data_IF_688509329864
#
_entry.id   IF_688509329864
#
_cell.length_a   1.000
_cell.length_b   1.000
_cell.length_c   1.000
_cell.angle_alpha   90.00
_cell.angle_beta   90.00
_cell.angle_gamma   90.00
#
_symmetry.space_group_name_H-M   'P 1'
#
loop_
_entity.id
_entity.type
_entity.pdbx_description
1 polymer ?
#
# COMPACT_ATOMS: atom_id res chain seq x y z
N UNK A 1 25.61 -9.54 -24.46
CA UNK A 1 24.50 -9.65 -25.09
C UNK A 1 24.94 -9.24 -26.91
N UNK A 2 24.08 -10.14 -27.78
CA UNK A 2 24.38 -10.16 -28.83
C UNK A 2 23.47 -9.13 -29.27
N UNK A 3 23.96 -8.37 -30.71
CA UNK A 3 22.90 -7.43 -31.57
C UNK A 3 21.72 -8.58 -32.03
N UNK A 4 20.86 -8.13 -31.32
CA UNK A 4 19.06 -8.79 -31.67
C UNK A 4 18.80 -9.66 -30.58
N UNK A 5 19.66 -10.20 -29.74
CA UNK A 5 19.61 -11.06 -28.60
C UNK A 5 18.01 -10.62 -27.63
N UNK A 6 16.67 -11.42 -27.74
CA UNK A 6 15.83 -10.53 -26.82
C UNK A 6 16.64 -10.68 -25.11
N UNK A 7 15.75 -9.78 -24.23
CA UNK A 7 16.08 -9.89 -23.01
C UNK A 7 14.40 -9.59 -22.26
N UNK A 8 14.09 -10.91 -21.96
CA UNK A 8 12.90 -11.42 -21.31
C UNK A 8 12.84 -10.28 -19.81
N UNK A 9 12.35 -9.36 -19.26
CA UNK A 9 11.83 -9.36 -18.23
C UNK A 9 10.08 -9.92 -17.76
N UNK A 10 9.97 -10.47 -16.59
CA UNK A 10 8.91 -10.91 -16.30
C UNK A 10 8.41 -10.76 -14.72
N UNK A 11 7.25 -10.07 -14.86
CA UNK A 11 6.80 -10.03 -13.31
C UNK A 11 5.50 -11.32 -13.23
N UNK A 12 5.31 -11.63 -11.77
CA UNK A 12 4.25 -12.17 -11.54
C UNK A 12 2.89 -12.25 -11.40
N UNK A 13 2.54 -10.87 -12.00
CA UNK A 13 0.68 -10.60 -12.07
C UNK A 13 0.06 -11.68 -13.17
N UNK A 14 -1.15 -11.87 -12.97
CA UNK A 14 -2.13 -12.56 -13.54
C UNK A 14 -2.37 -11.62 -14.75
N UNK A 15 -2.58 -12.46 -16.41
CA UNK A 15 -2.55 -11.43 -17.38
C UNK A 15 -3.70 -10.09 -17.31
N UNK A 16 -5.04 -10.87 -16.80
CA UNK A 16 -5.74 -10.47 -16.86
C UNK A 16 -5.99 -9.30 -15.82
N UNK A 17 -5.25 -8.85 -14.82
CA UNK A 17 -5.62 -8.64 -13.53
C UNK A 17 -4.98 -6.82 -14.03
N UNK A 18 -5.41 -5.73 -13.52
CA UNK A 18 -5.62 -4.52 -14.00
C UNK A 18 -4.01 -3.85 -13.36
N UNK A 19 -2.96 -3.48 -14.49
CA UNK A 19 -1.71 -3.52 -14.03
C UNK A 19 -1.88 -1.71 -14.57
N UNK A 20 -0.95 -1.21 -13.43
CA UNK A 20 -0.56 0.27 -13.97
C UNK A 20 1.21 0.65 -14.27
N UNK A 21 1.93 1.38 -13.92
CA UNK A 21 3.31 1.48 -14.30
C UNK A 21 3.26 3.29 -13.75
N UNK A 22 2.43 4.17 -13.44
CA UNK A 22 2.47 5.25 -13.10
C UNK A 22 3.20 5.35 -11.94
N UNK A 23 3.44 4.58 -11.06
CA UNK A 23 4.35 4.71 -10.07
C UNK A 23 5.68 4.45 -10.53
N UNK A 24 6.02 3.60 -11.27
CA UNK A 24 7.25 3.31 -12.32
C UNK A 24 7.94 4.19 -12.85
N UNK A 25 8.97 4.50 -12.85
CA UNK A 25 10.48 5.16 -13.56
C UNK A 25 11.13 4.54 -14.00
N UNK A 26 11.68 4.21 -14.94
CA UNK A 26 12.85 3.51 -15.89
C UNK A 26 13.65 4.58 -16.34
N UNK A 27 15.52 4.32 -15.76
CA UNK A 27 16.21 5.32 -16.27
C UNK A 27 17.40 4.37 -16.67
N UNK A 28 18.05 4.41 -17.90
CA UNK A 28 19.07 3.57 -19.03
C UNK A 28 20.00 4.68 -19.24
N UNK A 29 21.26 4.08 -18.35
CA UNK A 29 22.43 4.88 -18.15
C UNK A 29 23.46 3.78 -17.39
N UNK A 30 24.85 4.44 -18.33
CA UNK A 30 26.11 3.55 -18.25
C UNK A 30 25.76 2.50 -18.63
N UNK A 31 25.08 1.47 -19.30
CA UNK A 31 24.42 0.25 -19.21
C UNK A 31 23.75 -0.48 -18.16
N UNK A 32 22.92 0.78 -17.30
CA UNK A 32 22.29 -0.21 -16.53
C UNK A 32 21.11 0.00 -16.53
N UNK A 33 19.91 -0.65 -16.10
CA UNK A 33 18.73 0.35 -16.22
C UNK A 33 18.39 0.62 -14.41
N UNK A 34 18.16 1.50 -14.07
CA UNK A 34 17.35 1.66 -12.73
C UNK A 34 16.01 2.19 -12.98
N UNK A 35 15.67 1.39 -11.68
CA UNK A 35 14.17 0.75 -11.77
C UNK A 35 13.68 1.68 -10.43
N UNK A 36 13.05 2.91 -10.54
CA UNK A 36 12.38 3.54 -9.14
C UNK A 36 11.21 3.53 -9.08
N UNK A 37 10.96 3.85 -7.69
CA UNK A 37 9.52 3.73 -7.45
C UNK A 37 9.63 5.65 -7.36
N UNK A 38 8.18 6.23 -7.43
CA UNK A 38 7.60 7.49 -7.09
C UNK A 38 7.33 7.70 -5.63
N UNK A 39 8.10 8.43 -4.91
CA UNK A 39 8.40 8.83 -3.67
C UNK A 39 6.35 9.02 -3.06
N UNK A 40 5.42 9.47 -3.50
CA UNK A 40 4.45 9.55 -3.54
C UNK A 40 3.62 8.43 -4.65
N UNK A 41 3.13 6.98 -3.64
CA UNK A 41 2.67 6.17 -4.27
C UNK A 41 1.01 6.24 -4.79
N UNK A 42 0.81 6.27 -6.07
CA UNK A 42 -0.42 6.61 -6.44
C UNK A 42 -0.92 4.95 -6.89
N UNK A 43 -1.83 4.18 -5.72
CA UNK A 43 -2.46 2.92 -5.51
C UNK A 43 -3.74 2.98 -5.22
N UNK A 44 -4.68 1.89 -5.60
CA UNK A 44 -5.94 1.97 -5.46
C UNK A 44 -5.85 0.96 -4.18
N UNK A 45 -5.07 0.31 -3.87
CA UNK A 45 -5.07 -0.68 -2.36
C UNK A 45 -3.40 -1.03 -2.42
N UNK A 46 -3.23 -1.09 -0.40
CA UNK A 46 -2.34 -1.60 -0.42
C UNK A 46 -2.96 -2.92 0.17
N UNK A 47 -2.21 -4.51 0.17
CA UNK A 47 -2.37 -5.13 1.02
C UNK A 47 -1.14 -6.22 1.51
N UNK A 48 -1.19 -6.14 2.96
CA UNK A 48 -0.14 -6.42 3.70
C UNK A 48 -1.14 -7.80 4.70
N UNK A 49 -0.88 -8.64 4.01
CA UNK A 49 -1.37 -10.39 5.00
C UNK A 49 -3.33 -9.49 5.09
N UNK A 50 -3.22 -9.51 6.13
CA UNK A 50 -5.20 -9.34 7.04
C UNK A 50 -4.84 -7.98 7.09
N UNK A 51 -4.12 -6.81 6.67
CA UNK A 51 -4.21 -5.65 6.73
C UNK A 51 -4.53 -5.38 5.36
N UNK A 52 -5.50 -4.37 4.95
CA UNK A 52 -5.94 -3.33 3.59
C UNK A 52 -6.16 -2.09 4.07
N UNK A 53 -5.06 -1.07 2.82
CA UNK A 53 -5.20 0.31 2.94
C UNK A 53 -5.89 0.63 1.23
N UNK A 54 -6.88 0.95 1.77
CA UNK A 54 -7.81 1.20 0.39
C UNK A 54 -8.49 2.83 0.45
N UNK A 55 -9.25 3.34 -0.03
CA UNK A 55 -10.21 4.64 -0.71
C UNK A 55 -10.78 4.66 0.36
N UNK A 56 -11.63 3.46 1.18
CA UNK A 56 -12.26 3.57 2.94
C UNK A 56 -11.24 4.17 3.81
N UNK A 57 -10.16 3.52 4.08
CA UNK A 57 -9.18 3.60 5.27
C UNK A 57 -8.50 2.22 5.48
N UNK A 58 -8.12 2.49 6.44
CA UNK A 58 -7.33 1.07 6.92
C UNK A 58 -8.08 0.06 7.73
N UNK A 59 -7.68 -1.00 7.63
CA UNK A 59 -9.03 -2.51 7.55
C UNK A 59 -8.00 -3.39 8.09
N UNK A 60 -8.25 -3.97 9.22
CA UNK A 60 -7.58 -5.29 9.74
C UNK A 60 -8.87 -6.51 10.12
N UNK A 61 -8.46 -7.31 8.93
CA UNK A 61 -9.47 -8.31 9.36
C UNK A 61 -9.65 -9.39 10.35
N UNK A 62 -10.69 -9.42 10.93
CA UNK A 62 -11.26 -9.55 12.08
C UNK A 62 -10.63 -8.82 13.38
N UNK A 63 -10.01 -7.80 12.86
CA UNK A 63 -9.33 -6.84 13.75
C UNK A 63 -10.33 -5.52 13.89
N UNK A 64 -9.34 -4.57 14.45
CA UNK A 64 -9.69 -2.56 14.30
C UNK A 64 -9.63 -2.35 12.71
N UNK A 65 -10.67 -1.05 12.85
CA UNK A 65 -10.48 -0.60 11.21
C UNK A 65 -10.50 1.17 11.41
N UNK A 66 -9.65 1.94 11.05
CA UNK A 66 -9.95 3.49 10.78
C UNK A 66 -10.58 3.74 9.34
N UNK A 67 -11.54 4.45 9.26
CA UNK A 67 -12.25 4.55 8.03
C UNK A 67 -12.79 6.13 7.83
N UNK A 68 -13.21 6.33 6.79
CA UNK A 68 -13.92 7.73 6.76
C UNK A 68 -15.23 7.61 7.48
N UNK A 69 -15.82 6.68 8.04
CA UNK A 69 -16.66 6.99 8.80
C UNK A 69 -16.59 7.00 10.63
N UNK A 70 -15.12 6.66 10.88
CA UNK A 70 -14.27 6.47 12.13
C UNK A 70 -13.81 5.42 12.65
N UNK A 71 -13.61 4.91 13.86
CA UNK A 71 -12.94 4.10 14.60
C UNK A 71 -13.37 2.75 15.03
N UNK A 72 -13.39 1.63 14.13
CA UNK A 72 -13.91 0.42 14.95
C UNK A 72 -12.65 -0.41 15.87
N UNK A 73 -13.24 -0.61 17.52
CA UNK A 73 -12.05 -1.04 17.99
C UNK A 73 -11.80 -2.65 18.00
N UNK A 74 -12.54 -3.27 17.00
CA UNK A 74 -13.03 -4.60 16.25
C UNK A 74 -12.89 -5.40 17.62
N UNK A 75 -13.72 -5.12 18.79
CA UNK A 75 -14.27 -5.94 19.97
C UNK A 75 -12.54 -6.17 20.84
N UNK A 76 -11.86 -5.32 20.36
CA UNK A 76 -10.43 -5.57 21.66
C UNK A 76 -9.95 -4.46 21.84
N UNK A 77 -9.50 -4.65 23.22
CA UNK A 77 -9.02 -3.88 24.30
C UNK A 77 -8.31 -2.16 23.28
N UNK A 78 -8.71 -1.43 23.68
CA UNK A 78 -7.80 -0.29 22.96
C UNK A 78 -7.14 0.39 24.50
N UNK A 79 -5.59 -0.16 24.55
CA UNK A 79 -4.80 0.44 25.77
C UNK A 79 -3.77 1.40 25.31
N UNK A 80 -3.47 1.59 26.33
CA UNK A 80 -2.49 3.29 26.53
C UNK A 80 -2.98 4.60 25.60
N UNK A 81 -4.40 4.52 26.20
CA UNK A 81 -4.95 6.06 26.18
C UNK A 81 -4.45 6.81 27.27
N UNK A 82 -4.29 7.77 27.26
CA UNK A 82 -4.23 9.01 28.06
C UNK A 82 -5.50 9.63 28.82
N UNK A 83 -4.85 10.36 30.23
CA UNK A 83 -6.57 10.58 30.48
C UNK A 83 -6.72 12.14 29.94
N UNK A 84 -8.66 11.88 29.72
CA UNK A 84 -8.89 13.03 28.93
C UNK A 84 -9.04 14.11 29.43
N UNK A 85 -8.81 15.33 28.94
CA UNK A 85 -8.86 16.45 29.35
C UNK A 85 -9.61 17.26 28.71
N UNK A 86 -10.45 17.31 27.43
CA UNK A 86 -11.52 17.89 26.75
C UNK A 86 -12.40 17.16 27.17
N UNK A 87 -13.91 17.97 26.66
CA UNK A 87 -15.56 17.15 26.52
C UNK A 87 -15.41 15.99 25.47
N UNK A 88 -14.59 16.06 24.29
CA UNK A 88 -14.69 15.00 23.66
C UNK A 88 -13.48 13.71 23.32
N UNK A 89 -12.56 14.04 24.60
CA UNK A 89 -11.45 12.76 24.96
C UNK A 89 -12.46 11.80 25.50
N UNK A 90 -11.44 10.20 25.14
CA UNK A 90 -11.81 8.82 25.08
C UNK A 90 -11.60 8.70 26.65
N UNK A 91 -12.11 7.86 27.40
CA UNK A 91 -11.78 7.79 29.18
C UNK A 91 -11.83 6.30 28.89
#
# INVERSE_FOLDING_TARGET
RRLGEITTISGGLVADATASNKNIRTVAKDGQIDIQMADNLDVASVKAGTTLLNDDGLHITGGPSVTSGGINGGNKIISNVSDGVTDTDAV
#
